data_IF_431883493743
#
_entry.id   IF_431883493743
#
_cell.length_a   1.000
_cell.length_b   1.000
_cell.length_c   1.000
_cell.angle_alpha   90.00
_cell.angle_beta   90.00
_cell.angle_gamma   90.00
#
_symmetry.space_group_name_H-M   'P 1'
#
loop_
_entity.id
_entity.type
_entity.pdbx_description
1 polymer ?
#
# COMPACT_ATOMS: atom_id res chain seq x y z
N UNK A 1 -2.28 -14.18 22.70
CA UNK A 1 -1.24 -13.64 21.81
C UNK A 1 -0.40 -12.43 22.05
N UNK A 2 0.77 -12.52 22.28
CA UNK A 2 1.76 -11.40 23.16
C UNK A 2 1.88 -10.40 21.82
N UNK A 3 1.19 -9.86 22.40
CA UNK A 3 1.33 -8.07 21.22
C UNK A 3 2.62 -7.41 21.35
N UNK A 4 3.23 -7.04 20.12
CA UNK A 4 4.64 -7.24 20.00
C UNK A 4 4.56 -5.54 20.21
N UNK A 5 5.43 -5.25 21.25
CA UNK A 5 6.06 -3.72 21.71
C UNK A 5 6.48 -3.01 20.32
N UNK A 6 5.55 -1.28 20.29
CA UNK A 6 6.01 -0.33 19.02
C UNK A 6 7.13 0.23 18.96
N UNK A 7 7.83 0.29 18.37
CA UNK A 7 9.05 1.27 18.60
C UNK A 7 9.08 2.80 18.71
N UNK A 8 9.44 3.25 19.40
CA UNK A 8 9.34 5.03 19.19
C UNK A 8 9.28 5.16 18.24
N UNK A 9 8.63 6.47 18.05
CA UNK A 9 8.53 6.69 16.38
C UNK A 9 9.24 7.08 15.30
N UNK A 10 10.03 8.35 16.23
CA UNK A 10 11.06 8.74 15.77
C UNK A 10 12.38 8.00 14.80
N UNK A 11 12.64 7.06 16.03
CA UNK A 11 13.44 5.67 15.03
C UNK A 11 12.73 5.18 13.89
N UNK A 12 11.48 4.74 13.92
CA UNK A 12 10.54 4.45 13.08
C UNK A 12 10.95 5.14 11.90
N UNK A 13 10.25 6.38 12.09
CA UNK A 13 10.48 7.61 10.69
C UNK A 13 11.49 7.33 10.10
N UNK A 14 12.42 7.79 10.80
CA UNK A 14 14.56 7.67 9.72
C UNK A 14 14.66 6.52 9.45
N UNK A 15 14.28 5.16 9.85
CA UNK A 15 14.48 4.16 9.31
C UNK A 15 13.59 4.00 8.30
N UNK A 16 12.20 3.88 8.12
CA UNK A 16 11.62 4.00 6.94
C UNK A 16 11.86 4.90 5.75
N UNK A 17 12.27 6.77 6.07
CA UNK A 17 12.26 7.42 5.40
C UNK A 17 13.58 7.04 4.53
N UNK A 18 14.50 6.49 5.39
CA UNK A 18 15.98 6.77 5.02
C UNK A 18 15.95 5.33 3.75
N UNK A 19 15.47 4.46 3.90
CA UNK A 19 15.16 3.44 3.37
C UNK A 19 14.35 3.25 2.02
N UNK A 20 13.49 4.33 2.30
CA UNK A 20 12.58 4.50 0.86
C UNK A 20 13.53 5.55 0.07
N UNK A 21 14.44 6.78 0.64
CA UNK A 21 15.44 7.53 -0.18
C UNK A 21 16.50 6.39 -0.52
N UNK A 22 16.59 5.85 -0.11
CA UNK A 22 17.79 4.36 -0.54
C UNK A 22 17.35 3.92 -1.68
N UNK A 23 16.11 3.16 -1.63
CA UNK A 23 15.94 2.31 -2.37
C UNK A 23 15.45 3.03 -3.71
N UNK A 24 14.73 4.18 -3.63
CA UNK A 24 14.17 5.23 -4.84
C UNK A 24 16.10 5.45 -5.58
N UNK A 25 16.63 5.28 -4.58
CA UNK A 25 17.90 5.87 -5.59
C UNK A 25 18.64 4.35 -6.78
N UNK A 26 18.62 3.60 -5.63
CA UNK A 26 18.71 1.64 -6.10
C UNK A 26 18.40 1.93 -7.42
N UNK A 27 16.90 1.58 -7.28
CA UNK A 27 16.31 1.41 -8.60
C UNK A 27 16.14 2.66 -9.76
N UNK A 28 16.48 3.68 -9.24
CA UNK A 28 15.78 4.87 -10.32
C UNK A 28 17.47 5.26 -11.39
N UNK A 29 17.94 5.11 -10.34
CA UNK A 29 19.72 5.17 -11.21
C UNK A 29 19.91 4.45 -12.22
N UNK A 30 19.92 2.96 -11.98
CA UNK A 30 19.74 1.97 -13.35
C UNK A 30 18.49 2.36 -14.22
N UNK A 31 17.37 2.78 -13.52
CA UNK A 31 16.05 2.98 -14.74
C UNK A 31 16.45 3.76 -15.84
N UNK A 32 16.89 4.85 -15.45
CA UNK A 32 17.30 6.05 -16.28
C UNK A 32 18.07 5.42 -17.02
N UNK A 33 19.46 4.91 -16.61
CA UNK A 33 20.34 4.25 -17.46
C UNK A 33 19.69 3.65 -18.32
N UNK A 34 18.30 2.47 -18.13
CA UNK A 34 18.06 1.53 -19.54
C UNK A 34 16.89 2.49 -20.18
N UNK A 35 16.19 3.49 -19.30
CA UNK A 35 15.35 4.65 -20.21
C UNK A 35 16.24 5.22 -21.44
N UNK A 36 17.57 5.93 -21.08
CA UNK A 36 18.38 6.17 -22.14
C UNK A 36 19.21 5.84 -23.27
N UNK A 37 18.58 4.08 -23.40
CA UNK A 37 19.29 3.55 -24.36
C UNK A 37 18.13 2.98 -25.18
N UNK A 38 16.65 3.14 -24.60
CA UNK A 38 15.61 3.27 -25.49
C UNK A 38 15.37 3.88 -26.42
N UNK A 39 14.56 3.82 -27.88
CA UNK A 39 14.95 4.21 -28.88
C UNK A 39 13.78 5.45 -28.37
N UNK A 40 14.17 6.84 -29.05
CA UNK A 40 13.51 7.98 -28.92
C UNK A 40 11.45 7.76 -28.90
N UNK A 41 11.38 7.06 -30.16
CA UNK A 41 10.13 7.06 -30.47
C UNK A 41 9.73 5.84 -29.48
N UNK A 42 10.00 5.22 -28.49
CA UNK A 42 9.18 4.46 -27.22
C UNK A 42 9.89 5.00 -26.12
N UNK A 43 10.10 6.11 -25.69
CA UNK A 43 10.22 6.96 -24.46
C UNK A 43 10.24 8.17 -24.54
N UNK A 44 9.07 8.93 -25.52
CA UNK A 44 8.76 10.36 -25.64
C UNK A 44 8.22 10.82 -24.08
N UNK A 45 7.59 9.81 -23.81
CA UNK A 45 6.48 10.21 -22.26
C UNK A 45 8.00 9.97 -20.82
N UNK A 46 8.85 8.99 -21.24
CA UNK A 46 9.84 9.25 -20.09
C UNK A 46 10.47 10.14 -20.47
N UNK A 47 10.83 10.48 -20.91
CA UNK A 47 11.85 11.72 -21.59
C UNK A 47 11.27 13.16 -21.14
N UNK A 48 9.81 13.13 -20.96
CA UNK A 48 8.71 14.16 -20.68
C UNK A 48 8.13 14.66 -19.36
N UNK A 49 8.23 13.12 -18.40
CA UNK A 49 8.20 13.54 -16.83
C UNK A 49 9.28 13.89 -16.18
N UNK A 50 10.19 14.65 -16.55
CA UNK A 50 11.27 15.10 -16.08
C UNK A 50 11.27 15.21 -14.49
N UNK A 51 10.43 15.21 -14.05
CA UNK A 51 9.92 15.39 -12.63
C UNK A 51 10.89 13.63 -11.88
N UNK A 52 10.73 12.83 -12.76
CA UNK A 52 11.54 11.20 -12.60
C UNK A 52 13.11 11.34 -13.03
N UNK A 53 13.57 12.45 -13.14
CA UNK A 53 14.80 12.81 -13.47
C UNK A 53 15.80 12.83 -12.27
N UNK A 54 16.57 11.85 -11.57
CA UNK A 54 16.86 12.63 -10.07
C UNK A 54 18.36 12.81 -9.94
N UNK A 55 18.40 13.70 -9.71
CA UNK A 55 19.67 14.07 -9.08
C UNK A 55 19.14 15.83 -8.33
N UNK A 56 18.28 16.23 -8.77
CA UNK A 56 18.00 17.74 -8.37
C UNK A 56 17.25 17.96 -6.84
N UNK A 57 17.92 18.55 -6.13
CA UNK A 57 17.84 19.20 -4.38
C UNK A 57 15.92 18.78 -4.40
N UNK A 58 14.99 19.58 -5.35
CA UNK A 58 13.61 18.84 -5.18
C UNK A 58 13.07 17.46 -5.17
N UNK A 59 13.74 16.96 -6.22
CA UNK A 59 13.13 15.44 -5.75
C UNK A 59 14.05 14.90 -4.34
N UNK A 60 15.10 15.45 -3.79
CA UNK A 60 15.52 14.65 -3.21
C UNK A 60 14.06 15.05 -1.83
N UNK A 61 13.81 16.35 -1.70
CA UNK A 61 13.02 16.77 -0.86
C UNK A 61 12.09 16.31 -0.87
N UNK A 62 11.28 16.10 -2.25
CA UNK A 62 9.91 15.63 -2.13
C UNK A 62 9.65 13.98 -1.82
N UNK A 63 11.04 13.46 -2.04
CA UNK A 63 11.06 11.46 -1.38
C UNK A 63 11.15 11.34 -0.11
N UNK A 64 11.93 12.63 0.46
CA UNK A 64 11.62 12.24 1.78
C UNK A 64 10.49 12.84 2.85
N UNK A 65 10.00 13.81 2.41
CA UNK A 65 8.50 14.06 2.43
C UNK A 65 7.42 13.30 2.47
N UNK A 66 7.49 12.46 1.14
CA UNK A 66 6.70 10.97 0.63
C UNK A 66 7.21 10.02 1.61
N UNK A 67 8.45 9.67 2.04
CA UNK A 67 8.47 8.85 3.06
C UNK A 67 8.43 9.14 4.53
N UNK A 68 8.19 10.33 4.60
CA UNK A 68 8.00 10.62 6.23
C UNK A 68 6.64 10.24 6.36
N UNK A 69 5.70 10.85 5.14
CA UNK A 69 4.03 10.48 4.95
C UNK A 69 4.17 9.22 5.29
N UNK A 70 4.44 8.37 4.48
CA UNK A 70 4.02 6.95 4.23
C UNK A 70 4.43 6.46 5.85
N UNK A 71 5.73 6.91 6.38
CA UNK A 71 6.17 6.33 7.70
C UNK A 71 4.93 6.61 8.79
N UNK A 72 4.50 7.74 8.73
CA UNK A 72 3.16 8.25 9.62
C UNK A 72 1.63 7.27 9.59
N UNK A 73 1.33 7.22 8.13
CA UNK A 73 0.26 6.23 7.84
C UNK A 73 0.41 4.90 8.11
N UNK A 74 1.39 4.12 8.02
CA UNK A 74 2.15 3.25 8.65
C UNK A 74 2.47 2.74 9.68
N UNK A 75 2.42 3.94 10.39
CA UNK A 75 2.98 3.80 12.32
C UNK A 75 1.96 3.06 12.61
N UNK A 76 0.50 3.35 13.21
CA UNK A 76 -0.32 3.21 13.90
C UNK A 76 -0.83 1.52 13.21
N UNK A 77 -0.77 0.90 12.36
CA UNK A 77 -0.95 -0.46 11.74
C UNK A 77 0.58 -1.46 11.53
N UNK A 78 1.37 -0.60 12.79
CA UNK A 78 3.00 -1.58 12.86
C UNK A 78 2.43 -2.75 13.20
N UNK A 79 1.79 -3.45 14.08
CA UNK A 79 1.58 -4.80 14.73
C UNK A 79 0.75 -5.70 13.57
N UNK A 80 0.44 -4.89 12.65
CA UNK A 80 -0.53 -5.83 11.49
C UNK A 80 0.54 -6.07 10.34
N UNK A 81 1.45 -5.09 10.35
CA UNK A 81 2.60 -5.11 9.32
C UNK A 81 3.65 -6.28 9.72
N UNK A 82 4.10 -6.50 11.27
CA UNK A 82 4.95 -6.98 11.27
C UNK A 82 4.39 -8.39 12.20
N UNK A 83 3.33 -8.28 12.98
CA UNK A 83 2.99 -9.70 13.43
C UNK A 83 2.57 -10.59 12.48
N UNK A 84 1.69 -10.16 11.34
CA UNK A 84 1.03 -10.89 10.59
C UNK A 84 2.04 -11.69 9.59
N UNK A 85 1.98 -13.33 9.39
CA UNK A 85 2.48 -13.88 8.35
C UNK A 85 2.50 -13.20 6.84
N UNK A 86 0.98 -12.47 6.37
CA UNK A 86 0.93 -11.49 5.54
C UNK A 86 1.98 -10.01 5.21
N UNK A 87 1.97 -9.56 6.18
CA UNK A 87 2.48 -8.23 6.67
C UNK A 87 3.33 -7.69 5.69
N UNK A 88 4.42 -8.31 5.57
CA UNK A 88 5.13 -7.65 3.85
C UNK A 88 4.15 -7.65 2.73
N UNK A 89 3.10 -8.80 2.89
CA UNK A 89 2.66 -8.21 1.18
C UNK A 89 1.27 -7.33 1.76
N UNK A 90 1.24 -7.07 2.97
CA UNK A 90 0.40 -5.79 3.30
C UNK A 90 1.00 -4.72 3.17
N UNK A 91 1.81 -4.74 3.06
CA UNK A 91 3.13 -3.05 3.24
C UNK A 91 3.10 -3.38 1.35
N UNK A 92 3.79 -4.22 0.97
CA UNK A 92 4.02 -4.00 -0.56
C UNK A 92 2.63 -3.86 -1.14
N UNK A 93 1.91 -4.43 -1.01
CA UNK A 93 0.34 -3.62 -1.75
C UNK A 93 -0.10 -2.24 -1.89
N UNK A 94 0.03 -1.93 -0.14
CA UNK A 94 -0.43 -0.90 0.23
C UNK A 94 0.69 0.50 -0.48
N UNK A 95 1.74 0.20 -0.42
CA UNK A 95 2.40 1.44 -1.12
C UNK A 95 2.40 1.34 -2.59
N UNK A 96 2.62 0.08 -3.07
CA UNK A 96 2.51 0.06 -4.55
C UNK A 96 1.34 0.58 -5.07
N UNK A 97 -0.09 -0.44 -4.31
CA UNK A 97 -1.18 0.03 -4.66
C UNK A 97 -1.46 1.21 -4.53
N UNK A 98 -0.93 2.07 -3.85
CA UNK A 98 -0.88 3.92 -3.48
C UNK A 98 -0.53 4.34 -4.70
N UNK A 99 0.49 3.72 -5.39
CA UNK A 99 1.11 4.53 -6.15
C UNK A 99 0.19 4.10 -7.52
N UNK A 100 -0.36 3.16 -7.59
CA UNK A 100 -0.91 2.11 -9.12
C UNK A 100 -2.39 3.46 -9.04
N UNK A 101 -3.51 3.33 -7.57
CA UNK A 101 -4.22 3.78 -7.64
C UNK A 101 -4.09 5.17 -7.09
N UNK A 102 -3.01 5.52 -5.92
CA UNK A 102 -3.35 6.61 -5.31
C UNK A 102 -3.04 7.93 -5.74
N UNK A 103 -2.66 8.18 -7.51
CA UNK A 103 -2.23 8.73 -8.08
C UNK A 103 -2.95 9.58 -8.36
N UNK A 104 -3.09 10.85 -7.79
CA UNK A 104 -3.60 12.38 -8.44
C UNK A 104 -3.51 12.90 -9.69
N UNK A 105 -1.85 12.75 -9.89
CA UNK A 105 -1.36 13.49 -10.96
C UNK A 105 -1.36 12.03 -11.92
N UNK A 106 -1.69 12.59 -13.41
CA UNK A 106 -1.48 11.31 -15.04
C UNK A 106 -0.20 11.15 -14.71
N UNK A 107 0.82 10.47 -13.52
CA UNK A 107 2.05 10.24 -13.68
C UNK A 107 1.97 8.43 -14.78
N UNK A 108 3.50 8.41 -15.35
CA UNK A 108 3.18 7.16 -15.64
C UNK A 108 3.80 5.95 -14.46
N UNK A 109 3.06 4.67 -15.17
CA UNK A 109 3.12 3.81 -14.51
C UNK A 109 1.21 3.69 -13.41
N UNK A 110 0.93 5.29 -13.39
CA UNK A 110 -0.27 5.20 -12.55
C UNK A 110 -1.97 5.00 -13.24
N UNK A 111 -2.66 4.69 -12.99
CA UNK A 111 -4.07 4.99 -13.52
C UNK A 111 -4.42 5.76 -14.27
N UNK A 112 -4.48 7.37 -13.87
CA UNK A 112 -4.42 8.61 -14.28
C UNK A 112 -3.81 8.82 -15.32
N UNK A 113 -2.24 8.09 -15.23
CA UNK A 113 -1.46 7.97 -16.50
C UNK A 113 -2.18 7.41 -17.40
N UNK A 114 -2.47 6.46 -18.07
CA UNK A 114 -3.43 5.73 -18.72
C UNK A 114 -4.25 5.90 -19.08
N UNK A 115 -5.24 7.10 -18.38
CA UNK A 115 -6.60 7.47 -18.20
C UNK A 115 -6.31 8.95 -19.67
N UNK A 116 -5.40 9.77 -18.90
CA UNK A 116 -5.39 11.30 -18.88
C UNK A 116 -4.54 11.18 -19.95
N UNK A 117 -3.11 10.28 -20.25
CA UNK A 117 -2.05 10.85 -21.10
C UNK A 117 -2.16 9.48 -22.36
N UNK A 118 -1.21 10.51 -23.56
CA UNK A 118 -1.26 9.42 -25.23
C UNK A 118 0.18 8.67 -24.77
N UNK A 119 0.48 8.28 -23.34
CA UNK A 119 1.65 7.45 -23.06
C UNK A 119 1.57 6.82 -23.42
N UNK A 120 2.42 5.41 -23.95
CA UNK A 120 1.97 4.08 -24.41
C UNK A 120 2.38 3.06 -22.89
N UNK A 121 1.33 2.16 -23.55
CA UNK A 121 1.05 1.08 -22.49
C UNK A 121 2.45 0.64 -22.18
N UNK A 122 3.14 0.68 -23.18
CA UNK A 122 4.63 0.07 -22.64
C UNK A 122 5.86 0.74 -21.73
N UNK A 123 5.37 2.16 -22.21
CA UNK A 123 5.97 3.29 -20.96
C UNK A 123 5.79 2.65 -19.58
N UNK A 124 4.18 2.66 -19.32
CA UNK A 124 3.54 2.89 -18.48
C UNK A 124 4.20 1.61 -17.44
N UNK A 125 4.47 0.05 -18.41
CA UNK A 125 4.51 -1.07 -17.74
C UNK A 125 6.03 -0.90 -17.91
N UNK A 126 7.13 -0.19 -17.65
CA UNK A 126 8.72 0.40 -17.58
C UNK A 126 7.90 0.61 -16.09
N UNK A 127 7.79 1.76 -15.65
CA UNK A 127 7.50 2.81 -15.18
C UNK A 127 6.93 1.86 -13.77
N UNK A 128 5.68 1.08 -14.04
CA UNK A 128 4.93 0.21 -13.06
C UNK A 128 5.66 -0.66 -12.45
N UNK A 129 6.50 -1.02 -13.18
CA UNK A 129 7.40 -2.46 -13.05
C UNK A 129 8.67 -1.70 -11.86
N UNK A 130 9.55 -0.43 -12.03
CA UNK A 130 10.49 -0.12 -11.84
C UNK A 130 9.97 0.50 -10.22
N UNK A 131 8.75 1.21 -10.02
CA UNK A 131 8.05 0.85 -9.01
C UNK A 131 7.54 0.18 -8.35
N UNK A 132 7.35 -1.37 -8.47
CA UNK A 132 7.07 -2.53 -8.15
C UNK A 132 8.48 -2.85 -7.34
N UNK A 133 9.71 -2.84 -8.61
CA UNK A 133 11.00 -3.26 -7.90
C UNK A 133 11.13 -2.57 -6.28
N UNK A 134 11.18 -1.18 -6.95
CA UNK A 134 11.62 -0.18 -5.48
C UNK A 134 10.92 -0.41 -4.36
N UNK A 135 9.70 -1.11 -4.49
CA UNK A 135 9.13 -0.89 -3.23
C UNK A 135 9.08 -2.19 -2.78
N UNK A 136 9.21 -3.83 -3.70
CA UNK A 136 9.67 -5.16 -3.05
C UNK A 136 11.28 -4.58 -2.56
N UNK A 137 11.96 -4.02 -3.09
CA UNK A 137 13.51 -4.10 -2.51
C UNK A 137 13.41 -3.37 -1.11
N UNK A 138 12.36 -2.04 -0.56
CA UNK A 138 11.73 -1.41 0.65
C UNK A 138 11.32 -2.19 1.19
N UNK A 139 10.39 -2.78 0.94
CA UNK A 139 9.94 -3.88 1.94
C UNK A 139 10.36 -4.33 2.58
N UNK A 140 11.33 -5.47 1.93
CA UNK A 140 12.66 -6.91 2.14
C UNK A 140 13.24 -5.80 2.96
N UNK A 141 14.11 -4.99 2.96
CA UNK A 141 15.02 -4.27 3.58
C UNK A 141 14.53 -3.88 4.43
N UNK A 142 13.54 -3.04 4.74
CA UNK A 142 12.59 -2.21 5.73
C UNK A 142 12.47 -3.48 6.91
N UNK A 143 11.93 -5.06 6.42
CA UNK A 143 10.97 -5.60 7.23
C UNK A 143 12.89 -6.36 8.20
N UNK A 144 13.88 -6.61 7.11
CA UNK A 144 14.95 -7.13 7.73
C UNK A 144 15.55 -6.61 8.94
N UNK A 145 15.34 -4.71 8.66
CA UNK A 145 15.89 -3.89 9.65
C UNK A 145 14.89 -3.79 11.00
N UNK A 146 13.76 -3.99 10.93
CA UNK A 146 12.56 -3.97 12.30
C UNK A 146 13.21 -5.07 12.65
N UNK A 147 13.30 -6.34 12.22
CA UNK A 147 13.92 -7.63 12.58
C UNK A 147 14.82 -7.77 13.51
N UNK A 148 16.31 -7.08 12.81
CA UNK A 148 17.40 -6.51 13.85
C UNK A 148 16.89 -5.93 14.91
N UNK A 149 16.69 -4.56 14.24
CA UNK A 149 16.36 -3.40 15.38
C UNK A 149 15.86 -3.88 17.13
N UNK A 150 15.19 -5.09 16.58
CA UNK A 150 14.22 -5.85 17.62
C UNK A 150 15.09 -6.98 18.56
N UNK A 151 15.33 -7.59 17.99
CA UNK A 151 16.67 -8.41 18.61
C UNK A 151 17.93 -7.66 19.12
N UNK A 152 17.91 -6.25 19.04
CA UNK A 152 18.89 -5.46 19.52
C UNK A 152 18.45 -5.43 21.33
N UNK A 153 17.07 -4.55 20.89
CA UNK A 153 16.56 -3.82 22.07
C UNK A 153 15.97 -5.11 22.69
N UNK A 154 15.86 -5.94 23.05
CA UNK A 154 15.38 -7.00 23.99
C UNK A 154 14.21 -7.34 23.63
N UNK A 155 13.19 -6.62 22.79
CA UNK A 155 11.56 -7.27 22.37
C UNK A 155 11.71 -8.49 21.65
N UNK A 156 12.16 -9.37 22.12
CA UNK A 156 12.16 -10.64 22.28
C UNK A 156 10.94 -11.55 21.44
N UNK A 157 10.67 -12.19 20.58
CA UNK A 157 9.83 -12.94 20.62
C UNK A 157 8.77 -14.25 21.63
N UNK A 158 8.59 -14.43 22.60
CA UNK A 158 7.84 -15.35 23.05
C UNK A 158 7.29 -16.28 22.08
N UNK A 159 7.99 -17.29 21.64
CA UNK A 159 7.78 -18.38 20.93
C UNK A 159 8.11 -19.02 19.75
N UNK A 160 9.52 -18.64 19.40
CA UNK A 160 10.22 -19.19 18.32
C UNK A 160 11.37 -19.82 18.69
N UNK A 161 11.43 -19.79 20.21
CA UNK A 161 12.49 -21.18 20.54
C UNK A 161 12.25 -21.95 21.54
N UNK A 162 10.95 -22.11 22.12
CA UNK A 162 10.44 -23.12 23.28
C UNK A 162 9.70 -24.03 22.79
N UNK A 163 9.33 -24.34 21.26
CA UNK A 163 8.23 -25.08 20.74
C UNK A 163 9.52 -26.36 20.40
N UNK A 164 10.63 -26.47 20.24
CA UNK A 164 11.76 -27.44 20.23
C UNK A 164 11.78 -27.92 21.21
N UNK A 165 11.87 -27.52 22.24
CA UNK A 165 12.39 -28.39 23.91
C UNK A 165 11.12 -28.74 24.50
N UNK A 166 9.45 -28.18 24.27
CA UNK A 166 9.24 -28.49 25.58
C UNK A 166 8.19 -29.82 24.85
N UNK A 167 8.07 -30.14 23.74
CA UNK A 167 7.22 -31.01 22.66
C UNK A 167 7.30 -32.68 23.43
N UNK A 168 8.80 -32.36 24.27
CA UNK A 168 8.84 -34.28 24.58
C UNK A 168 8.34 -34.24 26.17
N UNK A 169 8.05 -33.20 26.78
CA UNK A 169 7.35 -32.99 27.92
C UNK A 169 6.13 -33.19 28.58
N UNK A 170 5.47 -32.45 27.39
CA UNK A 170 3.85 -31.70 27.81
C UNK A 170 2.67 -33.32 26.85
N UNK A 171 3.33 -34.46 26.20
CA UNK A 171 2.88 -35.09 25.79
C UNK A 171 2.65 -36.44 27.53
N UNK A 172 3.17 -36.49 28.62
CA UNK A 172 3.09 -37.14 29.65
C UNK A 172 2.58 -36.60 30.89
N UNK A 173 2.84 -35.45 30.77
CA UNK A 173 1.38 -34.95 31.60
C UNK A 173 -0.03 -34.38 31.40
N UNK A 174 -0.22 -34.65 30.09
CA UNK A 174 -1.46 -34.38 29.49
C UNK A 174 -2.05 -35.71 29.41
N UNK A 175 -1.48 -37.43 29.29
CA UNK A 175 -2.27 -38.36 29.66
C UNK A 175 -2.37 -38.60 31.20
N UNK A 176 -2.19 -37.88 31.98
CA UNK A 176 -2.11 -38.12 33.46
C UNK A 176 -3.05 -37.49 34.18
N UNK A 177 -3.18 -35.80 33.62
CA UNK A 177 -4.48 -35.03 34.07
C UNK A 177 -5.83 -35.56 33.21
N UNK A 178 -5.83 -36.17 31.95
CA UNK A 178 -6.99 -36.73 31.74
C UNK A 178 -7.80 -38.05 32.08
N UNK A 179 -6.56 -38.59 32.84
CA UNK A 179 -6.60 -40.00 33.59
C UNK A 179 -7.79 -39.71 34.61
N UNK A 180 -6.98 -38.33 35.75
CA UNK A 180 -7.48 -38.05 36.48
C UNK A 180 -8.79 -37.56 36.81
N UNK A 181 -8.88 -36.63 35.81
CA UNK A 181 -10.80 -35.41 35.73
C UNK A 181 -11.44 -36.62 34.96
N UNK A 182 -11.23 -37.71 34.54
CA UNK A 182 -12.59 -38.84 34.20
C UNK A 182 -12.97 -39.58 35.24
N UNK A 183 -12.64 -39.83 36.74
CA UNK A 183 -13.21 -40.55 37.56
C UNK A 183 -14.31 -39.23 38.61
N UNK A 184 -14.28 -37.95 38.35
CA UNK A 184 -15.33 -37.43 38.86
C UNK A 184 -16.11 -36.41 37.79
N UNK A 185 -16.62 -36.95 36.67
CA UNK A 185 -17.65 -36.47 35.86
C UNK A 185 -19.25 -37.25 36.27
N UNK A 186 -19.78 -35.69 37.15
CA UNK A 186 -21.34 -35.83 37.19
C UNK A 186 -21.55 -35.23 36.08
N UNK A 187 -22.83 -35.61 35.49
CA UNK A 187 -23.23 -35.08 34.64
C UNK A 187 -24.27 -33.89 34.85
N UNK A 188 -23.62 -32.97 33.55
CA UNK A 188 -24.13 -31.64 34.18
C UNK A 188 -25.50 -31.69 34.02
N UNK A 189 -26.43 -31.12 34.30
CA UNK A 189 -27.73 -30.78 33.84
C UNK A 189 -27.79 -29.85 33.29
N UNK A 190 -28.66 -29.03 32.21
CA UNK A 190 -29.09 -28.63 30.97
C UNK A 190 -28.23 -27.42 31.10
N UNK A 191 -27.12 -26.68 31.16
CA UNK A 191 -27.12 -25.07 30.58
C UNK A 191 -27.60 -24.82 29.56
N UNK A 192 -28.76 -24.07 29.32
CA UNK A 192 -29.00 -23.08 28.02
C UNK A 192 -27.68 -22.63 27.87
N UNK A 193 -27.34 -22.97 26.30
CA UNK A 193 -26.59 -22.58 25.49
C UNK A 193 -26.71 -20.86 25.76
N UNK A 194 -26.04 -20.19 25.16
CA UNK A 194 -26.00 -18.67 24.64
C UNK A 194 -26.31 -18.90 23.03
N UNK A 195 -27.03 -18.19 23.09
CA UNK A 195 -27.90 -18.29 21.46
C UNK A 195 -26.46 -17.42 20.85
N UNK A 196 -25.66 -18.57 19.69
CA UNK A 196 -24.90 -18.38 18.74
C UNK A 196 -25.18 -17.26 18.52
N UNK A 197 -25.01 -16.18 18.10
CA UNK A 197 -24.51 -14.96 17.09
C UNK A 197 -24.11 -15.57 16.02
N UNK A 198 -25.21 -15.73 14.92
CA UNK A 198 -24.93 -16.40 13.79
C UNK A 198 -23.77 -15.74 13.50
N UNK A 199 -22.64 -16.09 12.84
CA UNK A 199 -21.68 -15.34 11.76
C UNK A 199 -22.15 -14.14 10.96
N UNK A 200 -21.72 -12.90 11.20
CA UNK A 200 -22.29 -11.66 10.27
C UNK A 200 -21.06 -12.23 8.91
N UNK A 201 -22.87 -12.10 8.40
CA UNK A 201 -22.74 -12.47 6.51
C UNK A 201 -21.54 -11.14 6.23
N UNK A 202 -20.57 -11.91 5.94
CA UNK A 202 -19.03 -10.96 5.43
C UNK A 202 -19.16 -10.80 4.17
N UNK A 203 -19.91 -10.97 3.55
CA UNK A 203 -19.94 -10.58 1.59
C UNK A 203 -20.76 -9.56 2.16
N UNK A 204 -21.66 -9.47 2.54
CA UNK A 204 -22.78 -8.60 3.00
C UNK A 204 -22.12 -7.25 3.85
N UNK A 205 -21.73 -7.31 4.64
CA UNK A 205 -20.60 -6.54 5.53
C UNK A 205 -19.80 -5.69 4.05
N UNK A 206 -19.17 -6.62 3.41
CA UNK A 206 -17.71 -5.91 2.43
C UNK A 206 -18.87 -5.34 1.41
N UNK A 207 -19.72 -5.44 1.02
CA UNK A 207 -20.60 -4.84 -0.34
C UNK A 207 -21.23 -3.75 0.47
N UNK A 208 -21.82 -3.52 1.85
CA UNK A 208 -22.32 -2.35 2.46
C UNK A 208 -21.42 -1.38 2.34
N UNK A 209 -20.09 -1.86 2.82
CA UNK A 209 -19.12 -0.75 3.22
C UNK A 209 -18.57 -0.13 1.63
N UNK A 210 -17.70 -1.19 0.56
CA UNK A 210 -17.66 -0.79 -0.57
C UNK A 210 -18.75 0.29 -1.01
N UNK A 211 -20.01 -0.17 -0.89
CA UNK A 211 -20.58 0.99 -1.75
C UNK A 211 -20.78 1.78 -1.39
N UNK A 212 -21.07 2.02 -0.24
CA UNK A 212 -21.13 3.49 0.67
C UNK A 212 -19.53 4.59 0.38
N UNK A 213 -18.76 3.87 0.15
CA UNK A 213 -16.95 3.87 0.34
C UNK A 213 -16.80 4.85 -1.08
N UNK A 214 -17.71 3.77 -2.80
CA UNK A 214 -18.00 4.11 -4.07
C UNK A 214 -18.48 5.34 -3.95
N UNK A 215 -19.56 5.61 -3.44
CA UNK A 215 -20.56 6.85 -3.31
C UNK A 215 -19.66 7.88 -2.53
N UNK A 216 -18.81 7.91 -1.55
CA UNK A 216 -18.73 9.23 -0.92
C UNK A 216 -17.24 9.54 -1.86
N UNK A 217 -16.70 8.42 -2.34
CA UNK A 217 -15.34 8.78 -3.67
C UNK A 217 -16.12 9.51 -4.80
N UNK A 218 -17.07 9.30 -5.33
CA UNK A 218 -17.81 9.57 -6.48
C UNK A 218 -18.35 11.04 -6.40
N UNK A 219 -19.26 11.40 -4.84
CA UNK A 219 -19.34 12.52 -4.63
C UNK A 219 -18.65 13.56 -4.27
N UNK A 220 -17.19 13.57 -3.62
CA UNK A 220 -16.09 14.34 -3.47
C UNK A 220 -15.54 14.57 -4.74
N UNK A 221 -15.26 13.64 -5.58
CA UNK A 221 -14.41 13.36 -7.03
C UNK A 221 -15.26 14.44 -8.07
N UNK A 222 -16.50 14.11 -7.98
CA UNK A 222 -17.35 15.34 -8.79
C UNK A 222 -18.03 16.75 -8.25
N UNK A 223 -17.98 16.84 -6.92
CA UNK A 223 -18.37 18.14 -6.44
C UNK A 223 -16.85 18.88 -6.39
N UNK A 224 -15.60 17.87 -5.74
CA UNK A 224 -14.56 18.92 -5.09
C UNK A 224 -13.03 19.12 -6.87
N UNK A 225 -13.60 18.04 -7.49
CA UNK A 225 -12.61 17.73 -8.89
C UNK A 225 -13.02 19.18 -9.62
N UNK A 226 -14.46 19.32 -10.58
CA UNK A 226 -14.51 20.70 -11.09
C UNK A 226 -14.54 21.66 -9.90
N UNK A 227 -14.76 22.20 -9.04
CA UNK A 227 -14.64 23.49 -7.99
C UNK A 227 -13.21 23.79 -8.28
N UNK A 228 -11.80 22.94 -7.88
CA UNK A 228 -10.72 22.81 -8.05
C UNK A 228 -10.08 23.61 -9.62
N UNK A 229 -10.61 22.61 -10.46
CA UNK A 229 -10.19 23.00 -12.21
C UNK A 229 -10.29 24.30 -11.93
N UNK A 230 -11.45 24.64 -11.73
CA UNK A 230 -12.00 26.38 -11.64
C UNK A 230 -11.35 27.56 -11.41
N UNK A 231 -11.08 26.69 -10.04
CA UNK A 231 -9.93 27.63 -8.84
C UNK A 231 -8.55 27.86 -9.10
N UNK A 232 -8.34 26.73 -9.70
CA UNK A 232 -6.45 26.68 -10.14
C UNK A 232 -6.60 27.20 -11.86
N UNK A 233 -7.39 27.47 -11.76
CA UNK A 233 -7.37 27.69 -13.40
C UNK A 233 -6.85 26.63 -14.86
N UNK A 234 -7.27 25.59 -14.27
CA UNK A 234 -6.63 24.40 -14.81
C UNK A 234 -6.83 24.56 -16.57
N UNK A 235 -7.81 25.42 -16.86
CA UNK A 235 -8.01 25.93 -18.18
C UNK A 235 -6.98 26.49 -19.40
N UNK A 236 -6.61 27.40 -18.22
CA UNK A 236 -5.33 28.16 -19.01
C UNK A 236 -3.91 27.46 -18.88
N UNK A 237 -3.29 26.59 -17.71
CA UNK A 237 -2.63 26.09 -17.49
C UNK A 237 -2.37 25.19 -18.64
N UNK A 238 -3.26 24.02 -18.84
CA UNK A 238 -3.65 22.83 -20.33
C UNK A 238 -3.50 23.71 -21.23
N UNK A 239 -3.67 24.89 -21.79
CA UNK A 239 -3.23 25.52 -22.91
C UNK A 239 -1.69 25.91 -23.17
N UNK A 240 -1.16 26.51 -21.94
CA UNK A 240 0.13 27.19 -21.74
C UNK A 240 1.06 25.91 -21.31
N UNK A 241 0.90 25.00 -20.56
CA UNK A 241 1.80 24.58 -19.97
C UNK A 241 2.22 23.62 -21.11
N UNK A 242 3.76 23.54 -20.94
CA UNK A 242 4.42 22.06 -21.84
C UNK A 242 3.61 20.77 -21.47
N UNK A 243 4.02 20.62 -20.17
CA UNK A 243 3.76 19.60 -19.38
C UNK A 243 2.21 18.76 -19.82
N UNK A 244 1.08 19.42 -20.27
CA UNK A 244 0.18 19.31 -21.05
C UNK A 244 0.26 18.98 -22.38
N UNK A 245 1.19 18.70 -22.69
CA UNK A 245 0.91 18.61 -24.39
C UNK A 245 1.29 16.96 -24.27
N UNK A 246 1.47 16.27 -23.51
CA UNK A 246 1.23 14.35 -23.52
C UNK A 246 -0.63 14.13 -23.23
N UNK A 247 -0.75 15.24 -22.69
CA UNK A 247 -2.44 15.01 -22.16
C UNK A 247 -3.21 14.81 -23.31
N UNK A 248 -4.57 13.57 -23.17
CA UNK A 248 -5.56 13.59 -24.13
C UNK A 248 -6.01 14.48 -24.07
N UNK A 249 -7.46 15.14 -25.31
CA UNK A 249 -7.94 16.16 -24.75
C UNK A 249 -9.23 15.73 -23.74
N UNK A 250 -8.78 16.71 -23.36
CA UNK A 250 -10.17 16.36 -22.16
C UNK A 250 -11.35 16.92 -22.11
N UNK A 251 -11.53 17.48 -23.35
CA UNK A 251 -12.94 17.88 -23.80
C UNK A 251 -13.58 16.65 -24.86
N UNK A 252 -12.65 15.87 -25.08
CA UNK A 252 -13.07 14.68 -25.78
C UNK A 252 -14.17 13.89 -25.09
N UNK A 253 -15.54 13.79 -25.68
CA UNK A 253 -16.28 12.58 -24.94
C UNK A 253 -15.79 11.37 -24.27
N UNK A 254 -15.40 10.29 -25.19
CA UNK A 254 -14.38 9.00 -24.77
C UNK A 254 -13.74 9.54 -22.96
N UNK A 255 -13.06 10.92 -22.98
CA UNK A 255 -12.00 10.53 -21.84
C UNK A 255 -13.18 10.97 -20.87
N UNK A 256 -13.73 12.29 -21.26
CA UNK A 256 -14.64 12.82 -20.09
C UNK A 256 -15.77 11.26 -19.50
N UNK A 257 -16.32 10.56 -20.35
CA UNK A 257 -16.82 9.47 -20.00
C UNK A 257 -16.02 8.61 -18.81
N UNK A 258 -15.21 8.27 -19.74
CA UNK A 258 -14.09 7.84 -19.14
C UNK A 258 -13.59 7.85 -17.68
N UNK A 259 -13.55 9.51 -17.43
CA UNK A 259 -12.78 10.18 -16.03
C UNK A 259 -14.13 9.60 -14.73
N UNK A 260 -15.42 10.15 -15.96
CA UNK A 260 -16.51 9.75 -14.46
C UNK A 260 -17.35 8.57 -14.50
N UNK A 261 -16.89 7.57 -15.61
CA UNK A 261 -17.16 6.37 -15.21
C UNK A 261 -15.98 5.79 -14.45
N UNK A 262 -14.65 5.87 -14.38
CA UNK A 262 -13.68 5.14 -14.33
C UNK A 262 -13.55 5.48 -12.80
N UNK A 263 -14.05 6.65 -11.90
CA UNK A 263 -13.52 7.00 -11.01
C UNK A 263 -14.63 6.21 -9.70
N UNK A 264 -15.68 5.27 -10.38
CA UNK A 264 -16.74 4.05 -10.02
C UNK A 264 -15.91 3.08 -9.91
N UNK A 265 -15.07 2.17 -10.96
CA UNK A 265 -14.13 1.26 -10.54
C UNK A 265 -12.70 1.54 -9.98
N UNK A 266 -12.74 2.92 -9.50
CA UNK A 266 -10.95 3.38 -8.70
C UNK A 266 -11.93 3.39 -7.44
N UNK A 267 -12.99 4.21 -7.41
CA UNK A 267 -13.66 3.91 -5.52
C UNK A 267 -14.31 2.15 -5.42
N UNK A 268 -14.57 1.47 -6.15
CA UNK A 268 -14.87 -0.19 -5.93
C UNK A 268 -13.45 -0.68 -5.63
N UNK A 269 -12.72 -0.15 -6.13
CA UNK A 269 -10.93 -1.32 -5.82
C UNK A 269 -10.69 -0.39 -4.29
N UNK A 270 -10.25 0.50 -4.17
CA UNK A 270 -9.69 1.15 -3.12
C UNK A 270 -10.95 0.89 -1.69
N UNK A 271 -12.58 1.03 -2.04
CA UNK A 271 -13.32 0.33 -1.22
C UNK A 271 -13.22 -1.40 -0.50
N UNK A 272 -12.44 -2.33 -1.96
CA UNK A 272 -12.23 -3.28 -1.63
C UNK A 272 -10.90 -3.32 -1.20
N UNK A 273 -10.03 -2.85 -1.10
CA UNK A 273 -8.94 -3.21 -0.51
C UNK A 273 -8.57 -2.56 0.88
N UNK A 274 -9.79 -1.02 1.52
CA UNK A 274 -9.63 -0.79 2.59
C UNK A 274 -10.64 -1.50 3.52
N UNK A 275 -11.64 -2.73 3.35
CA UNK A 275 -12.85 -3.49 4.07
C UNK A 275 -12.14 -4.77 4.35
#
# INVERSE_FOLDING_TARGET
MNKIERPQLLPYLGRFTLLFLLTYYVIGLPFLAIQSALPESGRVALDFYETFRPVGFMAVVGQILRGLAFALVFYPFYNILFESARGRLILFGALWGVALFGSVEPQPGSIEGIIYTTISFTEHLYALTAIALQMLLFVWLFSKWETLSRKRTGTVLPGSREILKDSGSLKDQENLEVQANMKNYKSPGSLKTPESSLPVNLPEKLRGYTTRFVVVHLVTYWVIGPLFYQIAGYADALQEMEIFEMWRDLESIPVVLLVFFGQIFRGAILGLLLA
#
